data_IF_010165174499
#
_entry.id   IF_010165174499
#
_cell.length_a   1.000
_cell.length_b   1.000
_cell.length_c   1.000
_cell.angle_alpha   90.00
_cell.angle_beta   90.00
_cell.angle_gamma   90.00
#
_symmetry.space_group_name_H-M   'P 1'
#
loop_
_entity.id
_entity.type
_entity.pdbx_description
1 polymer ?
#
# COMPACT_ATOMS: atom_id res chain seq x y z
N UNK A 1 -15.73 -14.37 32.39
CA UNK A 1 -16.26 -13.73 31.44
C UNK A 1 -16.73 -12.38 31.76
N UNK A 2 -16.15 -11.39 31.73
CA UNK A 2 -16.60 -10.19 32.33
C UNK A 2 -17.77 -9.16 31.60
N UNK A 3 -19.14 -9.77 32.35
CA UNK A 3 -20.26 -9.15 31.23
C UNK A 3 -20.87 -7.66 31.73
N UNK A 4 -19.80 -6.18 31.54
CA UNK A 4 -20.13 -5.24 31.95
C UNK A 4 -19.86 -4.49 30.82
N UNK A 5 -19.55 -4.93 29.96
CA UNK A 5 -19.05 -4.11 28.72
C UNK A 5 -20.77 -2.98 28.21
N UNK A 6 -20.30 -1.78 29.01
CA UNK A 6 -21.36 -0.47 28.40
C UNK A 6 -22.06 -1.02 26.94
N UNK A 7 -23.58 -0.79 26.95
CA UNK A 7 -23.59 -0.67 25.34
C UNK A 7 -23.35 0.48 24.81
N UNK A 8 -23.07 0.68 23.97
CA UNK A 8 -22.46 2.18 22.81
C UNK A 8 -23.61 2.30 21.74
N UNK A 9 -24.67 3.36 21.71
CA UNK A 9 -25.57 3.46 20.60
C UNK A 9 -24.90 3.92 19.41
N UNK A 10 -24.96 3.47 18.13
CA UNK A 10 -24.45 3.93 17.03
C UNK A 10 -25.53 4.15 16.38
N UNK A 11 -25.24 5.70 15.94
CA UNK A 11 -25.89 6.05 14.30
C UNK A 11 -25.13 6.22 13.05
N UNK A 12 -23.86 5.92 12.93
CA UNK A 12 -22.96 6.27 11.71
C UNK A 12 -22.02 5.13 12.02
N UNK A 13 -21.98 4.34 10.90
CA UNK A 13 -20.94 3.63 10.60
C UNK A 13 -20.33 4.29 9.25
N UNK A 14 -18.82 4.26 9.22
CA UNK A 14 -17.79 4.85 8.30
C UNK A 14 -16.61 4.15 7.87
N UNK A 15 -16.68 3.81 6.82
CA UNK A 15 -15.21 3.07 5.82
C UNK A 15 -14.36 3.68 5.03
N UNK A 16 -13.60 3.50 4.25
CA UNK A 16 -12.68 4.10 3.34
C UNK A 16 -13.78 3.78 2.52
N UNK A 17 -12.85 4.85 1.20
CA UNK A 17 -13.92 4.58 0.12
C UNK A 17 -13.11 3.68 -0.63
N UNK A 18 -13.59 3.08 -1.79
CA UNK A 18 -13.07 1.46 -2.09
C UNK A 18 -12.54 0.89 -0.93
N UNK A 19 -13.48 0.22 -0.39
CA UNK A 19 -13.18 -0.52 0.86
C UNK A 19 -12.50 -1.74 0.13
N UNK A 20 -11.97 -2.69 1.51
CA UNK A 20 -11.54 -3.69 0.93
C UNK A 20 -12.20 -5.02 1.31
N UNK A 21 -11.58 -6.02 1.01
CA UNK A 21 -12.47 -7.41 1.39
C UNK A 21 -13.18 -7.45 2.58
N UNK A 22 -11.89 -6.85 3.83
CA UNK A 22 -12.23 -7.47 5.24
C UNK A 22 -13.35 -5.97 5.93
N UNK A 23 -12.94 -5.14 5.37
CA UNK A 23 -13.85 -3.86 5.51
C UNK A 23 -15.31 -4.28 4.84
N UNK A 24 -15.34 -4.49 3.94
CA UNK A 24 -17.09 -5.41 3.31
C UNK A 24 -17.76 -6.43 4.14
N UNK A 25 -16.40 -7.65 4.45
CA UNK A 25 -17.00 -8.43 5.05
C UNK A 25 -17.30 -7.99 6.52
N UNK A 26 -17.04 -7.30 7.42
CA UNK A 26 -16.98 -6.38 8.42
C UNK A 26 -18.38 -6.24 8.32
N UNK A 27 -18.70 -4.96 7.33
CA UNK A 27 -19.75 -4.52 7.62
C UNK A 27 -20.98 -5.02 7.42
N UNK A 28 -20.63 -6.25 6.07
CA UNK A 28 -21.79 -7.67 6.75
C UNK A 28 -22.38 -7.74 7.65
N UNK A 29 -21.26 -7.81 8.72
CA UNK A 29 -21.67 -8.95 9.81
C UNK A 29 -22.77 -7.98 10.44
N UNK A 30 -22.22 -6.18 10.52
CA UNK A 30 -23.47 -5.48 10.88
C UNK A 30 -24.85 -5.23 10.45
N UNK A 31 -24.88 -5.42 9.24
CA UNK A 31 -25.91 -5.38 8.31
C UNK A 31 -26.68 -6.35 8.68
N UNK A 32 -26.16 -7.98 9.29
CA UNK A 32 -26.62 -9.07 9.56
C UNK A 32 -27.31 -8.91 11.08
N UNK A 33 -26.99 -7.86 11.76
CA UNK A 33 -27.77 -7.23 12.96
C UNK A 33 -26.86 -8.10 14.35
N UNK A 34 -25.23 -8.98 14.30
CA UNK A 34 -24.11 -9.89 14.78
C UNK A 34 -23.85 -7.94 16.36
N UNK A 35 -23.71 -7.27 15.38
CA UNK A 35 -23.54 -5.76 16.49
C UNK A 35 -24.26 -5.27 17.09
N UNK A 36 -25.50 -5.48 17.24
CA UNK A 36 -26.71 -5.13 17.71
C UNK A 36 -26.61 -4.90 19.52
N UNK A 37 -26.36 -5.81 20.03
CA UNK A 37 -26.30 -6.43 21.34
C UNK A 37 -24.78 -5.40 22.22
N UNK A 38 -24.23 -4.90 21.05
CA UNK A 38 -22.93 -4.38 21.90
C UNK A 38 -23.21 -3.02 21.43
N UNK A 39 -23.52 -2.48 20.36
CA UNK A 39 -23.70 -1.47 19.50
C UNK A 39 -25.29 -1.13 19.12
N UNK A 40 -25.93 -1.15 19.83
CA UNK A 40 -27.38 -0.56 19.68
C UNK A 40 -27.65 0.46 18.55
N UNK A 41 -28.65 -0.43 17.25
CA UNK A 41 -28.64 0.67 16.24
C UNK A 41 -27.53 0.39 15.01
N UNK A 42 -26.33 -0.18 15.25
CA UNK A 42 -25.17 -0.50 14.14
C UNK A 42 -25.87 -1.37 13.21
N UNK A 43 -27.43 -1.79 12.97
CA UNK A 43 -27.49 -2.51 11.70
C UNK A 43 -27.85 -1.45 10.65
N UNK A 44 -29.14 -0.78 11.33
CA UNK A 44 -29.48 0.30 10.33
C UNK A 44 -28.66 1.75 9.84
N UNK A 45 -27.33 1.52 10.49
CA UNK A 45 -25.53 2.57 10.57
C UNK A 45 -25.40 1.83 9.44
N UNK A 46 -25.01 0.51 9.52
CA UNK A 46 -24.50 -0.08 8.54
C UNK A 46 -25.26 -0.38 6.86
N UNK A 47 -26.56 -0.09 7.07
CA UNK A 47 -27.48 -0.09 6.22
C UNK A 47 -27.19 1.13 5.19
N UNK A 48 -26.65 2.04 5.52
CA UNK A 48 -26.13 3.70 5.50
C UNK A 48 -24.71 4.17 5.69
N UNK A 49 -23.78 3.33 5.33
CA UNK A 49 -22.55 3.57 5.55
C UNK A 49 -22.01 4.87 4.88
N UNK A 50 -21.31 5.21 5.61
CA UNK A 50 -20.49 6.57 4.62
C UNK A 50 -19.17 6.48 4.82
N UNK A 51 -18.70 6.80 3.15
CA UNK A 51 -17.44 6.50 2.69
C UNK A 51 -16.23 7.53 3.17
N UNK A 52 -14.88 7.67 3.22
CA UNK A 52 -14.27 8.55 3.65
C UNK A 52 -12.81 8.45 2.92
N UNK A 53 -12.21 9.00 2.30
CA UNK A 53 -10.55 9.19 1.87
C UNK A 53 -9.66 9.48 3.09
N UNK A 54 -10.19 9.71 4.70
CA UNK A 54 -9.68 9.44 5.16
C UNK A 54 -10.21 10.69 6.53
N UNK A 55 -10.18 9.88 7.69
CA UNK A 55 -10.87 10.40 9.55
C UNK A 55 -8.90 11.33 10.18
N UNK A 56 -9.36 12.38 10.94
CA UNK A 56 -8.69 12.80 12.11
C UNK A 56 -8.42 11.41 12.89
N UNK A 57 -7.19 11.10 13.09
CA UNK A 57 -7.24 9.97 14.02
C UNK A 57 -8.12 10.35 15.38
N UNK A 58 -8.15 9.69 16.16
CA UNK A 58 -8.85 9.62 17.27
C UNK A 58 -9.29 8.30 18.19
N UNK A 59 -9.06 8.36 19.24
CA UNK A 59 -9.49 6.92 20.08
C UNK A 59 -11.04 6.83 20.36
N UNK A 60 -11.11 5.56 20.25
CA UNK A 60 -12.85 4.80 20.29
C UNK A 60 -13.30 5.51 21.54
N UNK A 61 -13.17 6.85 22.49
CA UNK A 61 -13.91 7.15 23.41
C UNK A 61 -14.82 8.37 22.55
N UNK A 62 -13.86 9.03 21.81
CA UNK A 62 -14.44 10.10 21.10
C UNK A 62 -15.15 9.61 20.10
N UNK A 63 -15.30 8.93 19.52
CA UNK A 63 -16.38 8.06 18.34
C UNK A 63 -17.41 7.33 18.79
N UNK A 64 -17.45 6.37 19.99
CA UNK A 64 -18.37 6.64 20.93
C UNK A 64 -19.74 7.74 21.37
N UNK A 65 -18.91 8.90 21.87
CA UNK A 65 -19.08 10.41 22.30
C UNK A 65 -19.99 10.66 21.39
N UNK A 66 -19.64 10.76 20.04
CA UNK A 66 -20.46 11.01 18.65
C UNK A 66 -21.27 9.84 17.94
N UNK A 67 -21.28 8.53 18.44
CA UNK A 67 -21.80 7.58 17.92
C UNK A 67 -22.01 7.14 16.61
N UNK A 68 -20.55 7.08 16.65
CA UNK A 68 -20.01 6.87 15.14
C UNK A 68 -18.93 5.73 15.14
N UNK A 69 -19.21 4.72 14.64
CA UNK A 69 -17.91 3.57 14.09
C UNK A 69 -17.48 3.66 13.20
N UNK A 70 -16.11 4.18 13.29
CA UNK A 70 -15.21 3.29 12.14
C UNK A 70 -14.77 2.51 11.62
N UNK A 71 -14.23 1.83 10.83
CA UNK A 71 -14.28 0.41 10.15
C UNK A 71 -13.19 0.46 9.25
N UNK A 72 -11.89 -0.17 9.56
CA UNK A 72 -11.35 0.00 8.67
C UNK A 72 -10.47 1.19 8.49
N UNK A 73 -10.67 2.56 8.97
CA UNK A 73 -10.14 3.15 8.07
C UNK A 73 -9.92 4.20 9.30
N UNK A 74 -9.65 4.04 10.98
CA UNK A 74 -8.77 5.03 11.79
C UNK A 74 -8.21 4.05 12.53
N UNK A 75 -6.59 4.15 12.02
CA UNK A 75 -5.39 3.59 13.17
C UNK A 75 -5.93 3.46 14.44
N UNK A 76 -5.58 2.57 15.01
CA UNK A 76 -5.66 2.43 16.67
C UNK A 76 -7.06 2.11 17.21
N UNK A 77 -8.04 2.36 16.14
CA UNK A 77 -9.80 1.85 16.79
C UNK A 77 -9.55 0.35 16.91
N UNK A 78 -10.83 0.10 17.51
CA UNK A 78 -10.94 -1.29 17.49
C UNK A 78 -11.30 -1.73 16.42
N UNK A 79 -11.25 -1.22 15.54
CA UNK A 79 -12.09 -2.10 14.39
C UNK A 79 -10.99 -1.78 13.25
N UNK A 80 -9.84 -1.44 13.06
CA UNK A 80 -8.92 -1.27 12.40
C UNK A 80 -7.59 -2.24 12.60
N UNK A 81 -7.02 -2.75 11.58
CA UNK A 81 -5.88 -3.82 11.24
C UNK A 81 -4.24 -3.17 11.61
N UNK A 82 -4.71 -1.98 11.92
CA UNK A 82 -3.26 -0.80 12.21
C UNK A 82 -3.42 -0.38 13.81
N UNK A 83 -1.85 -0.46 13.96
CA UNK A 83 -1.87 0.38 15.30
C UNK A 83 -1.91 1.55 15.61
N UNK A 84 -1.51 2.20 16.31
CA UNK A 84 -2.06 3.70 16.69
C UNK A 84 -1.10 4.40 15.99
N UNK A 85 0.58 3.92 15.34
CA UNK A 85 1.21 4.70 14.94
C UNK A 85 0.81 4.54 13.82
N UNK A 86 0.22 3.49 12.87
CA UNK A 86 -0.43 3.17 11.62
C UNK A 86 0.33 2.19 11.10
N UNK A 87 1.01 1.07 11.88
CA UNK A 87 1.59 0.03 11.80
C UNK A 87 0.52 -1.16 11.22
N UNK A 88 0.45 -2.45 10.44
CA UNK A 88 -0.19 -3.34 10.18
C UNK A 88 0.16 -4.17 11.63
N UNK A 89 -0.99 -4.92 12.10
CA UNK A 89 -1.20 -5.77 13.17
C UNK A 89 -0.60 -7.34 12.57
N UNK A 90 0.50 -8.15 13.07
CA UNK A 90 0.43 -9.10 12.45
C UNK A 90 -0.52 -10.14 12.49
N UNK A 91 -0.94 -11.02 11.30
CA UNK A 91 -1.94 -11.72 11.38
C UNK A 91 -3.44 -11.56 11.70
N UNK A 92 -3.56 -10.01 11.16
CA UNK A 92 -4.98 -9.77 12.08
C UNK A 92 -5.73 -8.93 10.75
N UNK A 93 -6.82 -8.67 10.25
CA UNK A 93 -7.56 -8.12 9.37
C UNK A 93 -8.63 -7.61 10.30
N UNK A 94 -9.51 -6.43 9.69
CA UNK A 94 -10.53 -5.63 9.80
C UNK A 94 -11.98 -6.84 10.51
N UNK A 95 -12.12 -7.99 9.55
CA UNK A 95 -12.85 -8.87 9.91
C UNK A 95 -12.44 -9.46 11.00
N UNK A 96 -11.73 -10.11 11.16
CA UNK A 96 -11.21 -10.72 12.92
C UNK A 96 -11.33 -9.81 13.99
N UNK A 97 -10.98 -8.80 13.60
CA UNK A 97 -11.23 -7.80 14.74
C UNK A 97 -12.42 -7.85 15.19
N UNK A 98 -13.39 -7.39 14.54
CA UNK A 98 -14.71 -8.09 14.71
C UNK A 98 -15.47 -9.17 15.26
N UNK A 99 -14.73 -9.85 14.58
CA UNK A 99 -15.40 -11.44 15.05
C UNK A 99 -14.63 -11.46 16.63
N UNK A 100 -13.57 -11.05 16.48
CA UNK A 100 -13.01 -11.07 17.99
C UNK A 100 -13.96 -10.35 19.06
N UNK A 101 -14.20 -9.25 18.61
CA UNK A 101 -14.84 -8.37 19.55
C UNK A 101 -16.40 -8.60 20.03
N UNK A 102 -17.21 -9.14 18.69
CA UNK A 102 -18.67 -9.83 18.90
C UNK A 102 -18.86 -10.71 19.41
N UNK A 103 -17.49 -11.43 19.70
CA UNK A 103 -17.19 -12.97 20.14
C UNK A 103 -17.73 -13.91 19.27
N UNK A 104 -17.52 -13.96 17.80
CA UNK A 104 -17.99 -14.46 17.14
C UNK A 104 -17.05 -16.04 16.32
N UNK A 105 -15.56 -15.95 16.73
CA UNK A 105 -14.78 -16.91 16.77
C UNK A 105 -15.67 -18.32 16.69
N UNK A 106 -16.54 -18.45 17.65
CA UNK A 106 -16.78 -19.83 18.12
C UNK A 106 -18.07 -20.30 16.72
N UNK A 107 -18.07 -19.66 15.85
CA UNK A 107 -19.28 -19.78 14.98
C UNK A 107 -18.50 -20.45 13.86
N UNK A 108 -18.37 -21.73 13.51
CA UNK A 108 -17.87 -22.51 12.53
C UNK A 108 -17.87 -21.77 10.73
N UNK A 109 -18.63 -21.00 10.39
CA UNK A 109 -19.02 -20.87 9.07
C UNK A 109 -18.31 -19.15 8.95
N UNK A 110 -18.54 -18.32 9.93
CA UNK A 110 -17.79 -17.45 9.73
C UNK A 110 -16.65 -17.28 10.19
N UNK A 111 -16.47 -18.36 10.85
CA UNK A 111 -14.24 -18.43 11.25
C UNK A 111 -14.15 -18.71 9.81
N UNK A 112 -14.23 -19.92 8.79
CA UNK A 112 -13.54 -20.11 7.75
C UNK A 112 -14.17 -18.94 6.88
N UNK A 113 -14.88 -18.66 6.59
CA UNK A 113 -15.00 -16.87 5.99
C UNK A 113 -13.96 -15.91 6.58
N UNK A 114 -13.89 -15.69 7.78
CA UNK A 114 -12.83 -15.01 8.01
C UNK A 114 -11.11 -15.19 8.01
N UNK A 115 -11.11 -16.66 8.35
CA UNK A 115 -10.14 -17.22 7.98
C UNK A 115 -9.22 -16.72 6.56
N UNK A 116 -10.15 -16.88 5.36
CA UNK A 116 -10.01 -16.82 3.79
C UNK A 116 -9.93 -15.41 3.64
N UNK A 117 -10.87 -14.71 4.60
CA UNK A 117 -10.55 -13.04 4.14
C UNK A 117 -9.73 -12.94 4.54
N UNK A 118 -8.46 -12.90 6.06
CA UNK A 118 -7.57 -12.73 6.56
C UNK A 118 -6.58 -13.21 5.31
N UNK A 119 -6.20 -13.89 5.19
CA UNK A 119 -5.25 -14.92 4.06
C UNK A 119 -5.29 -13.69 2.90
N UNK A 120 -6.50 -13.45 2.09
CA UNK A 120 -6.45 -12.56 0.91
C UNK A 120 -6.08 -11.21 1.51
N UNK A 121 -6.19 -10.82 2.61
CA UNK A 121 -5.44 -9.19 2.80
C UNK A 121 -3.93 -9.20 3.30
N UNK A 122 -3.55 -10.67 3.95
CA UNK A 122 -2.44 -10.52 4.64
C UNK A 122 -1.35 -11.29 3.87
N UNK A 123 -1.50 -12.16 2.67
CA UNK A 123 -0.81 -13.25 1.87
C UNK A 123 -0.95 -12.46 0.55
N UNK A 124 0.68 -12.81 0.12
CA UNK A 124 0.91 -12.39 -1.51
C UNK A 124 0.55 -13.68 -2.32
N UNK A 125 -0.31 -13.12 -3.30
CA UNK A 125 -0.72 -13.67 -4.55
C UNK A 125 -1.54 -14.25 -4.58
N UNK A 126 -2.71 -13.65 -4.27
CA UNK A 126 -4.38 -13.55 -4.20
C UNK A 126 -4.33 -13.60 -6.05
N UNK A 127 -5.11 -14.01 -6.30
CA UNK A 127 -5.82 -14.58 -7.86
C UNK A 127 -6.55 -13.58 -7.89
N UNK A 128 -6.37 -13.19 -9.48
CA UNK A 128 -7.37 -11.96 -9.95
C UNK A 128 -8.68 -12.83 -10.19
N UNK A 129 -8.94 -13.59 -10.03
CA UNK A 129 -10.48 -14.31 -9.97
C UNK A 129 -11.19 -14.63 -8.49
N UNK A 130 -10.06 -13.83 -7.28
CA UNK A 130 -11.11 -14.31 -5.92
C UNK A 130 -11.16 -12.68 -5.89
N UNK A 131 -12.50 -12.41 -5.15
CA UNK A 131 -13.07 -11.57 -4.68
C UNK A 131 -12.65 -10.31 -3.75
N UNK A 132 -11.30 -10.82 -3.53
CA UNK A 132 -10.46 -9.78 -2.94
C UNK A 132 -10.16 -8.63 -4.46
N UNK A 133 -9.61 -9.58 -5.80
CA UNK A 133 -9.35 -8.65 -6.74
C UNK A 133 -9.92 -8.00 -7.30
N UNK A 134 -11.41 -9.09 -7.22
CA UNK A 134 -12.68 -8.49 -7.94
C UNK A 134 -12.85 -6.74 -7.65
N UNK A 135 -13.17 -7.14 -6.00
CA UNK A 135 -13.20 -5.67 -5.43
C UNK A 135 -12.83 -4.25 -6.15
N UNK A 136 -11.16 -4.77 -5.74
CA UNK A 136 -10.43 -4.00 -6.43
C UNK A 136 -10.42 -3.53 -7.59
N UNK A 137 -10.54 -4.23 -8.15
CA UNK A 137 -11.02 -4.20 -9.92
C UNK A 137 -12.77 -3.63 -10.05
N UNK A 138 -13.44 -3.45 -9.69
CA UNK A 138 -14.17 -3.19 -9.37
C UNK A 138 -14.59 -1.77 -9.20
N UNK A 139 -13.60 -1.30 -8.24
CA UNK A 139 -13.65 0.20 -7.51
C UNK A 139 -12.57 1.17 -8.65
N UNK A 140 -11.71 0.40 -9.27
CA UNK A 140 -11.27 0.80 -10.48
C UNK A 140 -12.32 1.80 -11.60
N UNK A 141 -13.29 1.30 -11.60
CA UNK A 141 -14.34 1.39 -12.77
C UNK A 141 -15.60 2.41 -12.17
N UNK A 142 -16.73 1.52 -11.47
CA UNK A 142 -17.50 1.75 -10.63
C UNK A 142 -17.30 3.09 -9.11
N UNK A 143 -17.17 4.13 -9.37
CA UNK A 143 -16.81 5.24 -8.46
C UNK A 143 -18.54 5.17 -7.45
N UNK A 144 -18.96 4.74 -7.56
CA UNK A 144 -19.80 4.22 -6.55
C UNK A 144 -20.04 3.04 -5.30
N UNK A 145 -19.27 3.74 -4.21
CA UNK A 145 -18.53 2.26 -3.61
C UNK A 145 -19.65 1.90 -2.76
N UNK A 146 -21.34 2.46 -3.01
CA UNK A 146 -22.57 1.44 -2.40
C UNK A 146 -22.63 0.53 -2.98
N UNK A 147 -22.77 0.54 -4.22
CA UNK A 147 -22.78 -0.19 -5.77
C UNK A 147 -22.02 -1.30 -5.22
N UNK A 148 -20.64 -1.07 -4.87
CA UNK A 148 -19.62 -1.83 -4.83
C UNK A 148 -19.65 -2.85 -4.17
N UNK A 149 -20.28 -2.22 -2.56
CA UNK A 149 -20.21 -3.07 -1.17
C UNK A 149 -21.87 -3.62 -1.33
N UNK A 150 -22.65 -3.22 -1.94
CA UNK A 150 -24.06 -4.29 -2.80
C UNK A 150 -23.59 -5.34 -2.94
N UNK A 151 -22.65 -5.28 -4.08
CA UNK A 151 -22.25 -6.18 -4.68
C UNK A 151 -21.53 -7.37 -4.37
N UNK A 152 -20.30 -6.86 -3.84
CA UNK A 152 -20.04 -8.05 -2.96
C UNK A 152 -20.38 -8.40 -1.91
N UNK A 153 -21.13 -8.01 -0.93
CA UNK A 153 -21.96 -8.74 0.02
C UNK A 153 -23.12 -9.80 -0.41
N UNK A 154 -23.52 -9.34 -1.57
CA UNK A 154 -24.26 -10.51 -2.26
C UNK A 154 -23.30 -11.62 -2.76
N UNK A 155 -22.36 -11.34 -2.96
CA UNK A 155 -21.32 -12.67 -3.50
C UNK A 155 -21.07 -13.33 -1.78
N UNK A 156 -20.81 -12.25 -0.95
CA UNK A 156 -20.22 -13.27 0.55
C UNK A 156 -22.06 -14.12 1.17
N UNK A 157 -23.18 -13.69 1.15
CA UNK A 157 -24.08 -13.93 0.94
C UNK A 157 -23.98 -15.22 0.96
N UNK A 158 -24.06 -15.54 -0.58
CA UNK A 158 -24.33 -16.41 -1.17
C UNK A 158 -23.16 -17.64 -1.10
N UNK A 159 -22.07 -17.32 -0.52
CA UNK A 159 -21.18 -17.88 0.36
C UNK A 159 -21.61 -18.44 1.16
N UNK A 160 -21.83 -17.46 2.50
CA UNK A 160 -22.19 -18.16 4.19
C UNK A 160 -23.02 -19.18 4.03
N UNK A 161 -24.49 -18.93 3.10
CA UNK A 161 -25.38 -19.19 2.72
C UNK A 161 -25.15 -21.00 2.51
N UNK A 162 -24.49 -21.23 1.51
CA UNK A 162 -24.04 -22.30 0.97
C UNK A 162 -22.95 -23.16 2.10
N UNK A 163 -22.65 -22.56 2.66
CA UNK A 163 -21.42 -23.03 3.63
C UNK A 163 -22.74 -23.65 4.99
N UNK A 164 -23.24 -22.45 5.18
CA UNK A 164 -24.32 -22.71 6.25
C UNK A 164 -25.26 -24.34 5.75
N UNK A 165 -25.78 -23.81 4.78
CA UNK A 165 -26.83 -25.12 4.69
C UNK A 165 -26.34 -26.24 4.13
N UNK A 166 -25.15 -26.03 3.08
CA UNK A 166 -24.52 -27.44 2.22
C UNK A 166 -25.94 -27.34 1.02
N UNK A 167 -26.65 -26.33 0.11
CA UNK A 167 -27.24 -26.91 -1.00
C UNK A 167 -26.56 -28.11 -1.73
N UNK A 168 -27.65 -28.47 -2.13
CA UNK A 168 -27.24 -29.51 -3.46
C UNK A 168 -27.05 -28.67 -4.68
N UNK A 169 -26.03 -28.99 -5.63
CA UNK A 169 -25.98 -28.43 -6.76
C UNK A 169 -27.47 -28.73 -7.60
N UNK A 170 -27.77 -27.42 -8.41
CA UNK A 170 -29.28 -27.62 -9.33
C UNK A 170 -28.25 -27.22 -10.59
N UNK A 171 -28.80 -28.54 -10.93
CA UNK A 171 -28.33 -28.14 -13.02
C UNK A 171 -26.75 -28.34 -12.72
N UNK A 172 -26.48 -28.01 -14.49
CA UNK A 172 -25.19 -27.86 -15.01
C UNK A 172 -24.59 -26.20 -14.78
N UNK A 173 -25.27 -25.14 -14.39
CA UNK A 173 -25.08 -24.14 -14.21
C UNK A 173 -23.77 -24.11 -13.35
N UNK A 174 -22.55 -23.40 -13.94
CA UNK A 174 -21.07 -23.10 -13.65
C UNK A 174 -20.57 -22.08 -13.93
N UNK A 175 -19.03 -21.43 -13.64
CA UNK A 175 -18.60 -20.15 -14.16
C UNK A 175 -18.41 -20.52 -15.38
N UNK A 176 -17.96 -21.63 -15.78
CA UNK A 176 -17.76 -22.18 -17.14
C UNK A 176 -18.82 -22.12 -18.01
N UNK A 177 -20.09 -22.62 -17.71
CA UNK A 177 -21.50 -22.39 -18.34
C UNK A 177 -21.94 -20.93 -18.51
N UNK A 178 -21.46 -20.09 -17.88
CA UNK A 178 -21.92 -18.79 -17.66
C UNK A 178 -21.38 -17.71 -18.64
N UNK A 179 -19.45 -17.90 -18.42
CA UNK A 179 -18.81 -17.89 -19.43
C UNK A 179 -19.29 -17.80 -21.02
N UNK A 180 -19.59 -19.11 -21.63
CA UNK A 180 -19.67 -19.63 -22.44
C UNK A 180 -20.94 -18.89 -23.45
N UNK A 181 -21.98 -18.78 -22.18
CA UNK A 181 -23.36 -17.87 -22.62
C UNK A 181 -23.11 -16.15 -22.76
N UNK A 182 -22.13 -15.76 -21.93
CA UNK A 182 -22.33 -14.70 -22.48
C UNK A 182 -21.07 -14.55 -23.89
N UNK A 183 -19.99 -15.51 -24.08
CA UNK A 183 -19.43 -15.49 -25.68
C UNK A 183 -20.12 -15.49 -26.98
N UNK A 184 -21.19 -16.59 -26.29
CA UNK A 184 -22.52 -16.44 -27.38
C UNK A 184 -23.50 -15.25 -27.69
N UNK A 185 -23.31 -14.87 -26.39
CA UNK A 185 -24.28 -12.97 -26.57
C UNK A 185 -23.21 -12.07 -27.22
N UNK A 186 -21.89 -12.60 -27.80
CA UNK A 186 -21.15 -11.46 -28.06
C UNK A 186 -20.25 -10.57 -27.21
N UNK A 187 -20.31 -11.16 -25.95
CA UNK A 187 -19.09 -10.40 -25.16
C UNK A 187 -17.75 -10.52 -25.17
N UNK A 188 -16.99 -9.70 -24.80
CA UNK A 188 -15.59 -10.24 -24.84
C UNK A 188 -14.56 -10.14 -26.51
N UNK A 189 -14.86 -9.10 -27.08
CA UNK A 189 -14.63 -9.11 -28.58
C UNK A 189 -13.18 -9.21 -28.81
N UNK A 190 -12.65 -8.60 -27.88
CA UNK A 190 -11.17 -8.82 -28.14
C UNK A 190 -10.30 -9.92 -27.74
N UNK A 191 -9.80 -10.99 -29.08
CA UNK A 191 -9.59 -11.91 -29.00
C UNK A 191 -8.23 -12.20 -28.07
N UNK A 192 -7.18 -11.32 -27.80
CA UNK A 192 -6.13 -11.67 -26.99
C UNK A 192 -6.49 -11.50 -25.75
N UNK A 193 -7.52 -10.99 -25.29
CA UNK A 193 -8.24 -10.58 -23.83
C UNK A 193 -9.43 -11.85 -23.67
N UNK A 194 -9.82 -12.26 -24.46
CA UNK A 194 -10.68 -13.25 -24.11
C UNK A 194 -10.51 -14.56 -24.10
N UNK A 195 -9.08 -14.78 -24.52
CA UNK A 195 -8.43 -15.92 -24.31
C UNK A 195 -7.74 -16.16 -23.19
N UNK A 196 -7.10 -14.69 -22.42
CA UNK A 196 -6.47 -14.27 -21.41
C UNK A 196 -7.61 -14.79 -20.03
N UNK A 197 -8.98 -14.42 -20.59
CA UNK A 197 -9.99 -14.61 -19.88
C UNK A 197 -10.70 -15.44 -19.28
N UNK A 198 -10.72 -16.28 -20.74
CA UNK A 198 -11.17 -17.95 -20.70
C UNK A 198 -10.25 -18.99 -20.20
N UNK A 199 -8.45 -18.71 -20.10
CA UNK A 199 -7.96 -19.09 -19.12
C UNK A 199 -8.23 -18.73 -17.61
N UNK A 200 -8.21 -17.65 -17.53
CA UNK A 200 -8.54 -16.97 -15.69
C UNK A 200 -9.51 -18.05 -15.61
N UNK A 201 -10.95 -18.05 -16.12
CA UNK A 201 -12.12 -18.70 -15.96
C UNK A 201 -11.84 -20.38 -15.35
N UNK A 202 -11.09 -20.94 -16.44
CA UNK A 202 -10.40 -22.55 -16.66
C UNK A 202 -9.71 -22.55 -14.96
N UNK A 203 -8.60 -21.73 -14.82
CA UNK A 203 -7.72 -21.59 -13.72
C UNK A 203 -8.53 -21.31 -12.27
N UNK A 204 -9.58 -20.52 -12.38
CA UNK A 204 -10.64 -20.63 -11.26
C UNK A 204 -11.24 -21.69 -10.98
N UNK A 205 -11.75 -22.07 -12.06
CA UNK A 205 -12.70 -23.76 -11.76
C UNK A 205 -11.73 -24.95 -11.55
N UNK A 206 -10.25 -24.75 -11.76
CA UNK A 206 -9.52 -25.76 -11.38
C UNK A 206 -8.86 -25.40 -9.41
N UNK A 207 -9.23 -24.35 -8.97
CA UNK A 207 -8.28 -24.02 -7.44
C UNK A 207 -10.42 -23.49 -7.04
N UNK A 208 -11.36 -23.68 -7.53
CA UNK A 208 -12.41 -23.96 -6.78
C UNK A 208 -12.30 -24.34 -5.39
N UNK A 209 -12.01 -25.51 -4.93
CA UNK A 209 -11.94 -26.16 -3.67
C UNK A 209 -10.52 -25.72 -2.25
N UNK A 210 -9.68 -24.51 -2.98
CA UNK A 210 -8.44 -23.96 -2.21
C UNK A 210 -8.98 -23.16 -2.00
N UNK A 211 -9.74 -21.95 -2.38
CA UNK A 211 -10.63 -20.79 -1.94
C UNK A 211 -11.97 -20.93 -2.03
N UNK A 212 -12.81 -20.08 -1.00
CA UNK A 212 -13.89 -19.81 -0.97
C UNK A 212 -14.28 -18.79 -1.66
N UNK A 213 -13.24 -17.81 -1.67
CA UNK A 213 -13.04 -16.23 -2.30
C UNK A 213 -13.29 -16.58 -3.42
N UNK A 214 -12.50 -17.80 -4.53
CA UNK A 214 -12.29 -18.05 -6.15
C UNK A 214 -13.81 -17.63 -6.51
N UNK A 215 -13.73 -16.82 -7.76
CA UNK A 215 -14.95 -16.84 -8.66
C UNK A 215 -16.22 -18.04 -9.13
N UNK A 216 -15.20 -19.23 -8.92
CA UNK A 216 -15.77 -20.32 -9.64
C UNK A 216 -16.85 -21.06 -8.55
N UNK A 217 -15.99 -21.15 -7.08
CA UNK A 217 -16.47 -21.24 -5.75
C UNK A 217 -18.11 -20.17 -5.52
N UNK A 218 -18.03 -18.77 -5.83
CA UNK A 218 -18.94 -18.32 -5.45
C UNK A 218 -19.96 -18.50 -6.63
N UNK A 219 -19.96 -18.57 -7.80
CA UNK A 219 -20.47 -18.96 -8.99
C UNK A 219 -21.51 -20.38 -8.87
N UNK A 220 -20.75 -20.77 -8.27
CA UNK A 220 -21.19 -22.61 -7.51
C UNK A 220 -22.41 -22.14 -6.82
N UNK A 221 -22.02 -21.41 -5.44
CA UNK A 221 -22.87 -20.83 -4.46
C UNK A 221 -23.75 -19.98 -4.93
N UNK A 222 -23.71 -18.79 -6.04
CA UNK A 222 -25.11 -17.68 -6.55
C UNK A 222 -26.17 -18.86 -6.91
N UNK A 223 -25.70 -20.13 -7.67
CA UNK A 223 -26.38 -21.00 -8.05
C UNK A 223 -26.85 -21.63 -7.56
N UNK A 224 -26.55 -22.47 -6.25
CA UNK A 224 -26.99 -23.26 -5.41
C UNK A 224 -28.22 -22.83 -4.26
N UNK A 225 -27.43 -21.64 -4.02
CA UNK A 225 -28.68 -20.65 -3.54
C UNK A 225 -29.82 -20.27 -4.06
N UNK A 226 -30.21 -20.58 -5.37
CA UNK A 226 -31.16 -19.88 -6.16
C UNK A 226 -31.30 -18.37 -6.04
N UNK A 227 -30.09 -17.70 -6.22
CA UNK A 227 -29.98 -16.56 -6.34
C UNK A 227 -30.52 -15.90 -7.65
N UNK A 228 -31.38 -15.10 -7.91
CA UNK A 228 -32.00 -14.10 -9.14
C UNK A 228 -31.37 -13.41 -9.91
N UNK A 229 -30.14 -12.97 -9.19
CA UNK A 229 -29.38 -11.98 -10.19
C UNK A 229 -28.04 -12.81 -9.97
N UNK A 230 -27.70 -14.26 -9.75
CA UNK A 230 -26.36 -14.45 -10.20
C UNK A 230 -25.51 -14.66 -11.53
N UNK A 231 -26.69 -14.47 -12.53
CA UNK A 231 -25.98 -14.53 -14.23
C UNK A 231 -25.59 -12.95 -14.22
N UNK A 232 -25.96 -11.92 -13.65
CA UNK A 232 -25.50 -10.04 -13.69
C UNK A 232 -24.47 -10.32 -12.52
N UNK A 233 -24.29 -10.75 -11.91
CA UNK A 233 -23.26 -11.20 -10.62
C UNK A 233 -22.00 -11.14 -10.87
N UNK A 234 -22.18 -12.43 -11.74
CA UNK A 234 -20.64 -13.27 -12.19
C UNK A 234 -20.28 -12.25 -13.80
N UNK A 235 -21.49 -11.94 -14.22
CA UNK A 235 -21.11 -10.72 -16.01
C UNK A 235 -20.71 -9.91 -14.95
N UNK A 236 -20.68 -9.20 -13.98
CA UNK A 236 -20.10 -8.17 -13.38
C UNK A 236 -18.76 -8.61 -13.00
N UNK A 237 -18.59 -9.42 -12.46
CA UNK A 237 -17.03 -10.02 -12.19
C UNK A 237 -16.16 -10.48 -13.66
N UNK A 238 -16.78 -10.97 -14.49
CA UNK A 238 -16.08 -11.41 -15.73
C UNK A 238 -15.79 -10.32 -16.59
N UNK A 239 -16.77 -9.05 -16.79
CA UNK A 239 -16.85 -7.62 -17.37
C UNK A 239 -15.45 -6.78 -17.03
N UNK A 240 -15.34 -7.02 -15.59
CA UNK A 240 -14.16 -6.08 -14.35
C UNK A 240 -12.57 -6.31 -14.83
N UNK A 241 -12.88 -8.37 -14.73
CA UNK A 241 -11.80 -8.95 -15.10
C UNK A 241 -10.94 -8.67 -16.91
N UNK A 242 -12.07 -8.64 -17.55
CA UNK A 242 -11.63 -8.93 -19.04
C UNK A 242 -11.40 -6.76 -18.99
N UNK A 243 -11.88 -6.32 -18.27
CA UNK A 243 -11.27 -4.91 -18.76
C UNK A 243 -10.19 -4.28 -18.41
N UNK A 244 -9.96 -4.93 -17.06
CA UNK A 244 -8.36 -4.92 -16.31
C UNK A 244 -7.18 -5.15 -17.93
N UNK A 245 -7.78 -6.32 -18.21
CA UNK A 245 -6.87 -7.31 -19.15
C UNK A 245 -6.73 -6.15 -20.41
N UNK A 246 -7.64 -5.63 -20.93
CA UNK A 246 -8.02 -4.03 -22.09
C UNK A 246 -6.72 -3.10 -21.48
N UNK A 247 -7.09 -2.88 -20.24
CA UNK A 247 -6.33 -1.51 -19.93
C UNK A 247 -4.50 -2.10 -19.64
N UNK A 248 -4.31 -3.08 -19.47
CA UNK A 248 -2.93 -3.76 -19.76
C UNK A 248 -2.63 -3.84 -20.73
N UNK A 249 -3.46 -4.23 -22.00
CA UNK A 249 -2.88 -4.43 -23.16
C UNK A 249 -2.74 -2.80 -24.14
N UNK A 250 -3.67 -1.91 -23.49
CA UNK A 250 -2.99 -0.36 -23.86
C UNK A 250 -1.86 0.05 -22.76
N UNK A 251 -1.48 -0.13 -21.94
CA UNK A 251 -0.25 -0.17 -21.34
C UNK A 251 0.80 -0.70 -21.84
N UNK A 252 1.18 -2.17 -22.56
CA UNK A 252 2.05 -2.45 -23.08
C UNK A 252 2.14 -1.87 -24.36
N UNK A 253 0.74 -1.43 -25.43
CA UNK A 253 1.43 -1.09 -26.17
C UNK A 253 1.84 0.57 -26.34
N UNK A 254 1.18 1.61 -25.05
CA UNK A 254 2.32 2.48 -24.65
C UNK A 254 3.66 2.90 -24.29
N UNK A 255 4.26 1.36 -23.68
CA UNK A 255 5.53 1.46 -23.60
C UNK A 255 5.59 1.02 -24.56
N UNK A 256 5.38 0.15 -25.56
CA UNK A 256 6.17 -0.54 -26.89
C UNK A 256 6.11 1.31 -27.65
N UNK A 257 5.15 2.02 -27.27
CA UNK A 257 4.93 3.06 -28.55
C UNK A 257 6.28 4.09 -28.18
N UNK A 258 6.68 4.31 -26.79
CA UNK A 258 7.42 5.10 -26.10
C UNK A 258 8.93 4.91 -27.12
N UNK A 259 9.15 6.49 -27.30
CA UNK A 259 10.40 6.66 -28.25
C UNK A 259 11.57 6.67 -27.15
N UNK A 260 11.48 7.09 -25.54
CA UNK A 260 12.53 7.19 -24.07
C UNK A 260 12.76 5.67 -24.03
N UNK A 261 13.70 4.68 -25.30
CA UNK A 261 13.91 3.57 -24.63
C UNK A 261 15.26 3.52 -24.90
N UNK A 262 16.01 2.74 -24.13
CA UNK A 262 17.68 3.05 -23.67
C UNK A 262 18.14 1.75 -23.09
N UNK A 263 18.75 1.13 -23.87
CA UNK A 263 19.94 -0.07 -23.16
C UNK A 263 20.65 0.64 -22.80
N UNK A 264 21.28 0.59 -21.75
CA UNK A 264 22.69 0.94 -20.99
C UNK A 264 23.41 -0.46 -20.48
N UNK A 265 24.52 -0.15 -20.34
CA UNK A 265 25.64 -1.05 -20.03
C UNK A 265 25.58 -1.07 -18.24
N UNK A 266 25.16 -2.60 -17.31
CA UNK A 266 25.00 -2.42 -16.01
C UNK A 266 26.01 -3.33 -16.25
N UNK A 267 26.69 -3.76 -14.70
CA UNK A 267 27.88 -4.36 -14.21
C UNK A 267 26.94 -5.09 -13.06
N UNK A 268 27.04 -6.58 -13.02
CA UNK A 268 27.07 -7.44 -12.07
C UNK A 268 28.31 -8.06 -11.73
N UNK A 269 28.63 -7.83 -10.49
CA UNK A 269 29.82 -7.70 -10.32
C UNK A 269 30.74 -7.20 -11.50
N UNK A 270 31.79 -8.16 -11.96
CA UNK A 270 32.53 -7.62 -13.13
C UNK A 270 32.13 -7.76 -14.56
N UNK A 271 30.80 -8.61 -14.80
CA UNK A 271 30.31 -9.03 -15.63
C UNK A 271 29.53 -7.77 -16.03
N UNK A 272 29.67 -7.51 -17.79
CA UNK A 272 28.68 -6.82 -17.94
C UNK A 272 27.28 -7.70 -18.77
N UNK A 273 26.56 -6.57 -18.62
CA UNK A 273 25.10 -6.85 -19.27
C UNK A 273 24.48 -5.65 -19.67
N UNK A 274 23.42 -6.15 -20.30
CA UNK A 274 22.26 -5.08 -21.30
C UNK A 274 21.27 -4.99 -20.27
N UNK A 275 20.82 -3.27 -19.75
CA UNK A 275 20.01 -2.92 -19.01
C UNK A 275 18.82 -2.00 -19.91
N UNK A 276 17.86 -2.89 -20.10
CA UNK A 276 16.57 -1.99 -20.83
C UNK A 276 16.23 -0.42 -20.15
N UNK A 277 16.59 0.41 -19.91
CA UNK A 277 15.65 1.36 -19.28
C UNK A 277 14.54 2.27 -20.02
N UNK A 278 13.25 1.80 -19.45
CA UNK A 278 12.09 3.02 -20.34
C UNK A 278 11.82 3.84 -19.46
N UNK A 279 11.34 4.68 -20.33
CA UNK A 279 11.09 5.95 -19.22
C UNK A 279 9.81 6.51 -20.43
N UNK A 280 8.58 6.28 -20.26
CA UNK A 280 7.59 6.71 -20.33
C UNK A 280 6.34 7.91 -19.55
N UNK A 281 5.44 9.04 -20.30
CA UNK A 281 4.29 9.77 -19.53
C UNK A 281 3.60 8.82 -19.96
N UNK A 282 3.05 8.88 -18.79
CA UNK A 282 1.70 8.37 -18.73
C UNK A 282 1.21 8.31 -17.33
N UNK A 283 -0.67 8.12 -17.04
CA UNK A 283 -1.06 8.39 -15.57
C UNK A 283 -1.76 6.54 -15.66
N UNK A 284 -1.24 6.01 -16.53
CA UNK A 284 -1.98 4.25 -16.80
C UNK A 284 -1.32 3.87 -15.46
N UNK A 285 -1.92 2.75 -14.66
CA UNK A 285 -1.41 2.71 -13.70
C UNK A 285 -0.90 0.96 -13.67
N UNK A 286 -1.06 0.46 -14.59
CA UNK A 286 -0.85 -0.93 -15.56
C UNK A 286 0.45 -0.37 -16.30
N UNK A 287 1.25 0.55 -16.40
CA UNK A 287 2.53 0.94 -17.09
C UNK A 287 3.13 0.01 -16.05
N UNK A 288 3.74 0.18 -15.27
CA UNK A 288 4.97 -0.89 -14.58
C UNK A 288 4.91 -2.27 -14.31
N UNK A 289 3.84 -3.06 -14.67
CA UNK A 289 3.11 -4.31 -15.07
C UNK A 289 3.59 -4.52 -16.53
N UNK A 290 3.19 -3.69 -17.31
CA UNK A 290 3.51 -3.72 -19.00
C UNK A 290 4.49 -3.17 -19.72
N UNK A 291 5.30 -2.76 -18.70
CA UNK A 291 6.76 -2.37 -19.05
C UNK A 291 7.78 -3.71 -19.05
N UNK A 292 7.45 -4.53 -18.02
CA UNK A 292 8.10 -5.56 -18.16
C UNK A 292 7.48 -7.07 -18.80
N UNK A 293 6.26 -6.62 -19.60
CA UNK A 293 5.71 -7.78 -20.47
C UNK A 293 6.75 -7.72 -21.98
N UNK A 294 7.09 -8.77 -22.17
CA UNK A 294 8.04 -9.55 -23.51
C UNK A 294 7.74 -8.15 -24.94
N UNK A 295 6.30 -7.99 -24.85
CA UNK A 295 5.84 -7.41 -26.31
C UNK A 295 5.97 -5.85 -26.09
N UNK A 296 6.15 -5.39 -24.39
CA UNK A 296 6.83 -4.16 -24.58
C UNK A 296 8.10 -4.05 -24.28
N UNK A 297 8.83 -4.70 -24.68
CA UNK A 297 10.04 -4.76 -24.89
C UNK A 297 11.34 -5.23 -22.80
N UNK A 298 10.46 -5.48 -22.47
CA UNK A 298 10.43 -6.29 -20.97
C UNK A 298 12.08 -5.35 -19.98
N UNK A 299 11.75 -3.88 -19.86
CA UNK A 299 12.18 -3.47 -19.28
C UNK A 299 12.88 -3.73 -17.60
N UNK A 300 14.23 -3.23 -17.39
CA UNK A 300 14.88 -3.68 -16.17
C UNK A 300 14.47 -2.95 -15.25
N UNK A 301 14.66 -0.99 -15.71
CA UNK A 301 14.35 -0.10 -14.77
C UNK A 301 13.11 0.75 -15.60
N UNK A 302 12.26 1.09 -15.12
CA UNK A 302 11.08 1.75 -15.52
C UNK A 302 10.74 3.26 -14.91
N UNK A 303 10.91 3.95 -15.90
CA UNK A 303 10.64 5.52 -15.12
C UNK A 303 9.53 6.06 -16.00
N UNK A 304 8.65 6.60 -14.83
CA UNK A 304 6.94 7.22 -14.83
C UNK A 304 6.91 8.76 -14.62
N UNK A 305 6.47 9.22 -15.55
CA UNK A 305 6.38 10.69 -15.64
C UNK A 305 4.84 10.65 -15.52
N UNK A 306 3.80 11.04 -14.73
CA UNK A 306 2.53 11.14 -14.61
C UNK A 306 2.45 12.75 -14.99
N UNK A 307 1.02 12.52 -15.41
CA UNK A 307 0.16 14.47 -15.78
C UNK A 307 0.75 15.63 -15.18
N UNK A 308 0.89 15.48 -14.16
CA UNK A 308 0.84 16.31 -12.44
C UNK A 308 2.72 16.53 -12.61
N UNK A 309 3.35 15.81 -13.35
CA UNK A 309 4.54 16.01 -13.48
C UNK A 309 5.62 15.13 -12.65
N UNK A 310 4.51 14.05 -11.73
CA UNK A 310 5.56 13.42 -10.22
C UNK A 310 5.69 12.27 -11.38
N UNK A 311 7.21 11.95 -10.46
CA UNK A 311 7.87 11.01 -11.25
C UNK A 311 7.61 9.56 -10.44
N UNK A 312 8.17 8.26 -10.73
CA UNK A 312 8.32 7.08 -10.39
C UNK A 312 9.07 6.31 -10.60
N UNK A 313 9.82 5.64 -10.00
CA UNK A 313 11.06 4.53 -10.77
C UNK A 313 10.89 2.98 -10.15
N UNK A 314 10.69 2.33 -10.79
CA UNK A 314 10.96 0.88 -10.63
C UNK A 314 11.87 0.17 -10.87
N UNK A 315 12.65 -0.92 -10.29
CA UNK A 315 13.24 -1.87 -10.81
C UNK A 315 12.82 -3.51 -10.79
N UNK A 316 13.06 -3.99 -11.68
CA UNK A 316 12.70 -5.47 -12.26
C UNK A 316 13.93 -6.54 -11.33
N UNK A 317 13.10 -6.44 -10.12
CA UNK A 317 14.55 -7.68 -9.25
C UNK A 317 14.09 -8.37 -9.34
N UNK A 318 13.32 -9.22 -10.05
CA UNK A 318 13.26 -10.47 -10.35
C UNK A 318 14.09 -10.99 -11.60
N UNK A 319 14.46 -9.88 -12.37
CA UNK A 319 15.17 -9.88 -13.46
C UNK A 319 16.92 -9.24 -13.43
N UNK A 320 16.50 -8.55 -12.54
CA UNK A 320 17.71 -7.34 -12.39
C UNK A 320 18.58 -7.21 -11.12
N UNK A 321 19.43 -7.43 -10.48
CA UNK A 321 20.30 -7.40 -8.89
C UNK A 321 20.45 -5.97 -8.87
N UNK A 322 19.85 -4.55 -10.16
CA UNK A 322 19.93 -3.65 -10.04
C UNK A 322 19.55 -3.19 -9.06
N UNK A 323 20.55 -2.71 -7.62
CA UNK A 323 19.94 -1.46 -6.94
C UNK A 323 20.17 -0.44 -7.03
N UNK A 324 19.03 0.61 -6.62
CA UNK A 324 18.44 2.38 -7.02
C UNK A 324 19.40 2.81 -6.04
N UNK A 325 20.11 2.39 -5.28
CA UNK A 325 21.10 3.43 -4.54
C UNK A 325 21.59 4.80 -4.91
N UNK A 326 22.71 4.66 -6.26
CA UNK A 326 23.43 5.00 -6.69
C UNK A 326 22.34 6.21 -7.57
N UNK A 327 21.36 5.30 -8.13
CA UNK A 327 20.16 6.14 -8.46
C UNK A 327 19.87 7.31 -7.83
N UNK A 328 19.28 6.94 -6.32
CA UNK A 328 18.36 7.93 -5.33
C UNK A 328 19.20 8.59 -5.29
N UNK A 329 20.94 8.74 -4.96
CA UNK A 329 21.40 8.89 -4.45
C UNK A 329 21.59 10.77 -5.74
N UNK A 330 21.92 10.50 -6.69
CA UNK A 330 22.21 11.10 -7.89
C UNK A 330 20.42 12.23 -7.79
N UNK A 331 19.76 11.64 -7.64
CA UNK A 331 18.44 12.34 -8.07
C UNK A 331 18.28 13.43 -6.64
N UNK A 332 18.58 12.95 -5.48
CA UNK A 332 18.47 13.66 -4.19
C UNK A 332 19.53 14.87 -4.54
N UNK A 333 21.02 14.32 -4.81
CA UNK A 333 21.92 15.51 -5.22
C UNK A 333 21.46 16.29 -5.85
N UNK A 334 20.90 15.82 -7.14
CA UNK A 334 20.67 16.95 -8.05
C UNK A 334 19.30 17.92 -8.00
N UNK A 335 18.20 17.04 -6.96
CA UNK A 335 16.94 18.16 -6.23
C UNK A 335 17.44 18.64 -4.96
N UNK A 336 18.64 18.55 -4.53
CA UNK A 336 19.07 19.53 -3.14
C UNK A 336 19.30 20.86 -3.69
N UNK A 337 18.50 21.48 -2.61
CA UNK A 337 18.60 23.08 -2.17
C UNK A 337 19.84 23.89 -3.17
N UNK A 338 19.58 24.33 -3.85
CA UNK A 338 21.02 25.11 -4.58
C UNK A 338 20.91 26.53 -4.66
N UNK A 339 21.79 27.23 -4.74
CA UNK A 339 21.32 28.86 -4.97
C UNK A 339 21.57 28.89 -6.54
N UNK A 340 21.87 30.43 -6.81
CA UNK A 340 21.68 31.20 -8.13
C UNK A 340 23.22 31.05 -8.60
N UNK A 341 24.03 30.64 -7.82
CA UNK A 341 25.35 29.95 -8.46
C UNK A 341 25.63 28.42 -8.79
N UNK A 342 24.65 27.44 -8.43
CA UNK A 342 24.67 25.90 -8.10
C UNK A 342 24.67 25.82 -6.71
N UNK A 343 25.65 26.88 -6.02
CA UNK A 343 25.75 26.17 -4.64
C UNK A 343 24.96 25.31 -3.67
N UNK A 344 25.05 24.91 -3.10
CA UNK A 344 24.16 24.15 -1.86
C UNK A 344 24.22 24.97 -1.30
N UNK A 345 22.81 25.38 -0.80
CA UNK A 345 22.15 26.43 0.56
C UNK A 345 21.88 25.69 2.06
N UNK A 346 22.11 24.51 1.94
CA UNK A 346 22.43 23.85 3.19
C UNK A 346 23.15 22.46 3.35
N UNK A 347 23.66 22.33 4.14
CA UNK A 347 24.89 21.11 4.12
C UNK A 347 24.75 20.01 3.93
N UNK A 348 25.44 19.74 2.88
CA UNK A 348 25.25 18.92 2.13
C UNK A 348 25.86 17.33 3.22
N UNK A 349 24.84 16.20 2.93
CA UNK A 349 25.54 15.08 3.48
C UNK A 349 26.39 14.05 2.87
N UNK A 350 27.22 13.48 3.75
CA UNK A 350 27.93 11.82 2.86
C UNK A 350 27.22 10.94 1.90
N UNK A 351 27.93 11.23 1.04
CA UNK A 351 27.30 10.34 -0.40
C UNK A 351 25.86 9.21 -0.01
N UNK A 352 27.14 8.36 1.33
CA UNK A 352 25.89 7.22 1.30
C UNK A 352 24.99 7.60 2.70
N UNK A 353 24.67 8.59 2.79
CA UNK A 353 23.43 8.96 3.74
C UNK A 353 22.44 9.16 2.54
N UNK A 354 22.81 9.74 1.32
CA UNK A 354 21.63 10.09 0.53
C UNK A 354 21.04 8.70 -0.24
N UNK A 355 21.74 7.64 0.19
CA UNK A 355 21.38 6.48 -0.32
C UNK A 355 20.07 6.00 0.76
N UNK A 356 19.59 6.41 2.06
CA UNK A 356 19.09 6.18 2.85
C UNK A 356 17.66 5.75 2.62
N UNK A 357 16.91 4.37 3.18
CA UNK A 357 15.46 3.87 2.92
C UNK A 357 14.50 5.48 3.59
N UNK A 358 13.75 5.95 3.06
CA UNK A 358 12.45 6.86 2.97
C UNK A 358 12.76 7.91 2.97
N UNK A 359 12.10 9.19 3.54
CA UNK A 359 12.42 10.48 2.94
C UNK A 359 13.77 11.27 3.52
N UNK A 360 14.02 12.01 2.84
CA UNK A 360 15.18 12.74 3.95
C UNK A 360 14.80 14.09 3.46
N UNK A 361 14.97 14.97 4.66
CA UNK A 361 15.29 16.63 4.25
C UNK A 361 16.52 16.62 3.80
N UNK A 362 16.48 18.09 2.85
CA UNK A 362 15.15 18.97 2.92
C UNK A 362 14.73 18.53 1.61
N UNK A 363 15.11 17.57 0.74
CA UNK A 363 14.34 16.67 -0.12
C UNK A 363 13.29 16.06 0.00
N UNK A 364 12.13 16.31 0.78
CA UNK A 364 11.20 15.64 1.04
C UNK A 364 9.93 15.32 0.07
N UNK A 365 10.38 15.70 -1.09
CA UNK A 365 9.40 15.26 -2.40
C UNK A 365 9.64 13.74 -2.67
N UNK A 366 10.93 13.30 -2.29
CA UNK A 366 11.33 11.88 -2.67
C UNK A 366 11.02 11.13 -1.71
N UNK A 367 10.64 10.01 -1.89
CA UNK A 367 10.25 8.62 -0.78
C UNK A 367 11.29 7.68 -1.77
N UNK A 368 12.10 7.07 -1.08
CA UNK A 368 12.94 5.75 -1.03
C UNK A 368 12.55 4.79 -0.66
N UNK A 369 11.68 3.45 -1.56
CA UNK A 369 11.46 2.06 -1.00
C UNK A 369 12.82 1.67 -1.28
N UNK A 370 13.45 1.25 -0.87
CA UNK A 370 14.64 0.44 -0.96
C UNK A 370 14.52 -1.20 -0.87
N UNK A 371 13.65 -1.69 -0.06
CA UNK A 371 13.12 -3.13 0.51
C UNK A 371 12.53 -3.60 -1.39
N UNK A 372 11.58 -2.44 -1.60
CA UNK A 372 10.59 -2.54 -2.75
C UNK A 372 11.36 -2.21 -4.34
N UNK A 373 12.53 -1.56 -3.74
CA UNK A 373 12.95 -1.12 -5.51
C UNK A 373 12.46 0.21 -5.73
N UNK A 374 11.88 0.44 -5.53
CA UNK A 374 11.42 2.00 -5.77
C UNK A 374 11.58 3.37 -5.16
N UNK A 375 11.94 4.34 -5.78
CA UNK A 375 11.37 5.91 -6.18
C UNK A 375 10.32 6.62 -6.31
N UNK A 376 9.94 7.13 -5.07
CA UNK A 376 8.88 7.72 -5.57
C UNK A 376 8.71 9.82 -5.22
N UNK A 377 8.41 10.32 -6.23
CA UNK A 377 8.16 11.56 -6.03
C UNK A 377 6.47 11.72 -6.48
N UNK A 378 5.59 11.69 -5.04
CA UNK A 378 4.50 12.02 -5.41
C UNK A 378 3.89 10.28 -5.92
N UNK A 379 2.92 9.59 -4.48
CA UNK A 379 1.99 8.88 -4.95
C UNK A 379 1.09 8.43 -4.01
N UNK A 380 0.00 7.33 -4.50
CA UNK A 380 -1.14 6.78 -3.56
C UNK A 380 -0.78 6.90 -2.20
N UNK A 381 0.45 6.09 -2.35
CA UNK A 381 0.98 5.97 -0.78
C UNK A 381 1.74 6.84 -0.02
N UNK A 382 2.09 8.12 -0.84
CA UNK A 382 3.09 9.55 -0.36
C UNK A 382 2.29 10.60 -1.11
N UNK A 383 1.34 11.10 -1.00
CA UNK A 383 0.38 11.90 -2.01
C UNK A 383 0.66 13.32 -1.46
N UNK A 384 0.44 14.33 -2.18
CA UNK A 384 0.42 15.92 -1.92
C UNK A 384 1.78 16.26 -1.76
N UNK A 385 3.00 15.28 -2.69
CA UNK A 385 3.86 16.27 -3.05
C UNK A 385 4.85 16.93 -4.50
N UNK A 386 5.15 17.77 -4.34
CA UNK A 386 4.92 18.56 -5.51
C UNK A 386 6.17 17.70 -6.98
N UNK A 387 5.67 18.14 -8.00
CA UNK A 387 6.42 17.67 -8.78
C UNK A 387 7.81 17.47 -9.11
N UNK A 388 8.65 16.56 -9.35
CA UNK A 388 10.47 17.28 -9.48
C UNK A 388 10.01 17.78 -10.52
N UNK A 389 11.68 19.07 -10.79
CA UNK A 389 11.66 20.02 -11.44
C UNK A 389 12.92 19.27 -12.44
N UNK A 390 13.48 18.01 -11.96
CA UNK A 390 14.07 17.29 -13.20
C UNK A 390 13.80 17.21 -14.81
N UNK A 391 14.57 17.45 -15.97
CA UNK A 391 14.04 17.28 -17.14
C UNK A 391 14.15 15.55 -17.34
N UNK A 392 13.19 15.07 -18.16
CA UNK A 392 13.22 13.75 -18.60
C UNK A 392 14.62 12.90 -18.87
N UNK A 393 15.10 13.71 -19.81
CA UNK A 393 16.84 13.42 -19.67
C UNK A 393 17.49 13.02 -19.01
N UNK A 394 17.35 13.84 -17.41
CA UNK A 394 18.59 13.91 -16.49
C UNK A 394 18.25 12.74 -16.12
N UNK A 395 16.75 11.78 -16.12
CA UNK A 395 16.55 10.64 -15.58
C UNK A 395 17.21 9.32 -16.15
N UNK A 396 17.34 9.68 -17.19
CA UNK A 396 17.78 8.76 -18.11
C UNK A 396 19.69 8.70 -18.02
N UNK A 397 20.08 10.14 -18.09
CA UNK A 397 21.40 10.38 -17.77
C UNK A 397 21.77 9.76 -16.55
N UNK A 398 20.85 9.96 -15.64
CA UNK A 398 21.10 9.27 -13.68
C UNK A 398 21.11 7.97 -14.02
N UNK A 399 20.15 6.76 -14.83
CA UNK A 399 19.80 5.75 -15.05
C UNK A 399 21.18 5.31 -15.73
N UNK A 400 21.79 5.75 -16.48
CA UNK A 400 23.12 5.46 -17.27
C UNK A 400 24.37 5.52 -16.37
N UNK A 401 24.52 6.47 -15.62
CA UNK A 401 25.71 6.28 -14.58
C UNK A 401 25.60 5.79 -13.53
N UNK A 402 24.17 5.48 -13.22
CA UNK A 402 24.25 5.04 -11.57
C UNK A 402 24.30 3.54 -11.93
N UNK A 403 24.13 2.64 -13.38
CA UNK A 403 24.42 1.33 -13.75
C UNK A 403 25.62 1.20 -13.94
N UNK A 404 26.87 2.00 -13.77
CA UNK A 404 28.10 1.52 -14.31
C UNK A 404 29.13 2.18 -12.65
N UNK A 405 29.95 1.66 -11.61
CA UNK A 405 30.21 1.82 -11.09
C UNK A 405 31.73 3.44 -11.62
N UNK A 406 32.09 3.05 -12.80
CA UNK A 406 33.68 3.99 -13.42
C UNK A 406 32.83 5.46 -13.51
N UNK A 407 31.35 5.48 -14.29
CA UNK A 407 30.46 6.50 -14.29
C UNK A 407 29.92 7.14 -13.08
N UNK A 408 29.57 6.39 -12.47
CA UNK A 408 29.47 6.96 -10.45
C UNK A 408 30.60 7.97 -9.93
N UNK A 409 31.66 7.26 -10.35
CA UNK A 409 33.06 7.85 -10.00
C UNK A 409 32.92 9.53 -10.56
N UNK A 410 32.76 9.08 -12.04
CA UNK A 410 33.41 10.41 -13.11
C UNK A 410 32.23 11.31 -12.58
N UNK A 411 30.90 11.06 -12.16
CA UNK A 411 29.82 11.82 -11.73
C UNK A 411 30.08 13.06 -10.74
N UNK A 412 30.67 12.00 -9.77
CA UNK A 412 30.59 12.44 -8.39
C UNK A 412 31.85 13.95 -8.35
N UNK A 413 33.08 13.03 -9.56
CA UNK A 413 34.29 13.86 -9.90
C UNK A 413 33.68 15.65 -10.05
N UNK A 414 32.79 14.86 -11.53
CA UNK A 414 32.89 16.49 -12.42
C UNK A 414 31.41 17.28 -11.34
N UNK A 415 31.08 16.79 -10.56
CA UNK A 415 29.98 17.85 -9.48
C UNK A 415 31.07 17.69 -8.10
N UNK A 416 32.08 17.61 -8.27
CA UNK A 416 32.76 17.86 -7.10
C UNK A 416 32.30 17.19 -5.63
N UNK A 417 31.22 15.89 -5.56
CA UNK A 417 31.47 15.51 -4.70
C UNK A 417 32.05 14.66 -3.53
N UNK A 418 33.08 14.08 -4.58
CA UNK A 418 34.33 13.71 -3.93
C UNK A 418 35.59 14.31 -2.95
N UNK A 419 34.71 15.58 -2.89
CA UNK A 419 35.54 15.89 -1.68
C UNK A 419 34.82 16.40 -0.35
N UNK A 420 33.75 15.82 -0.52
CA UNK A 420 32.47 15.83 0.83
C UNK A 420 32.48 14.16 1.14
N UNK A 421 33.43 13.45 1.39
CA UNK A 421 33.62 12.15 2.15
C UNK A 421 34.67 12.39 2.90
N UNK A 422 35.64 13.15 2.94
CA UNK A 422 36.69 13.32 4.03
C UNK A 422 36.32 14.48 5.14
N UNK A 423 35.48 15.72 4.81
CA UNK A 423 34.91 16.74 5.29
C UNK A 423 34.24 16.51 6.89
N UNK A 424 33.87 15.40 6.66
CA UNK A 424 32.85 14.79 8.05
C UNK A 424 34.34 14.47 9.37
N UNK A 425 34.94 15.46 9.50
CA UNK A 425 35.66 15.24 11.19
C UNK A 425 35.72 15.83 11.48
N UNK A 426 34.64 16.23 12.76
CA UNK A 426 35.06 17.47 13.43
C UNK A 426 35.92 17.92 13.97
N UNK A 427 35.90 19.27 13.81
CA UNK A 427 37.36 19.51 14.43
C UNK A 427 37.67 19.46 15.42
N UNK A 428 38.62 19.47 16.06
CA UNK A 428 39.48 18.98 17.12
C UNK A 428 39.23 20.49 17.49
N UNK A 429 38.43 20.88 19.18
CA UNK A 429 38.67 21.99 19.95
C UNK A 429 39.98 22.17 19.72
N UNK A 430 41.35 23.19 19.20
CA UNK A 430 41.98 23.87 19.51
C UNK A 430 42.73 23.95 20.70
N UNK A 431 43.50 23.11 21.83
CA UNK A 431 43.87 23.39 22.28
C UNK A 431 44.84 24.03 22.15
N UNK A 432 44.91 25.72 22.50
CA UNK A 432 45.74 26.50 22.94
C UNK A 432 46.29 26.49 24.14
N UNK A 433 47.84 26.10 23.71
CA UNK A 433 48.74 26.13 25.03
C UNK A 433 49.69 27.10 25.07
N UNK A 434 49.69 28.60 26.09
CA UNK A 434 50.80 29.31 26.18
C UNK A 434 50.79 29.72 27.88
N UNK A 435 52.28 29.09 27.63
CA UNK A 435 53.09 29.27 29.30
C UNK A 435 53.30 30.35 30.10
N UNK A 436 52.61 30.27 31.14
CA UNK A 436 53.32 30.05 32.54
C UNK A 436 53.91 31.19 33.14
N UNK A 437 53.77 31.82 33.81
CA UNK A 437 54.74 32.46 35.20
C UNK A 437 53.86 32.67 36.69
N UNK A 438 54.74 31.59 37.67
CA UNK A 438 54.29 31.19 38.69
C UNK A 438 53.66 32.45 39.76
N UNK A 439 53.18 32.75 40.56
CA UNK A 439 53.47 32.66 42.23
C UNK A 439 52.44 32.18 42.88
N UNK A 440 53.46 32.13 44.50
CA UNK A 440 52.78 30.96 45.49
C UNK A 440 51.85 31.83 46.28
N UNK A 441 50.90 30.64 47.00
CA UNK A 441 51.03 30.44 48.30
C UNK A 441 49.47 29.80 48.62
N UNK A 442 49.52 28.49 49.68
CA UNK A 442 49.29 27.88 50.77
C UNK A 442 47.53 27.51 51.31
N UNK A 443 47.24 26.69 51.90
CA UNK A 443 46.62 25.72 51.44
C UNK A 443 45.13 25.11 52.40
N UNK A 444 44.46 24.40 52.43
CA UNK A 444 43.42 23.88 52.98
C UNK A 444 42.72 24.48 53.87
N UNK A 445 41.45 23.65 54.30
CA UNK A 445 41.08 22.13 54.21
C UNK A 445 39.39 21.76 53.81
N UNK A 446 39.07 20.55 53.48
CA UNK A 446 38.31 19.64 53.21
C UNK A 446 36.99 20.16 54.49
N UNK A 447 35.63 19.92 53.98
CA UNK A 447 34.99 19.29 55.17
C UNK A 447 33.89 18.33 54.20
N UNK A 448 33.84 17.22 54.89
CA UNK A 448 33.20 15.68 54.47
C UNK A 448 31.86 15.88 54.92
N UNK A 449 30.80 15.25 53.99
CA UNK A 449 29.91 14.31 54.06
C UNK A 449 28.66 14.91 55.62
N UNK A 450 27.46 14.40 54.89
CA UNK A 450 26.47 13.31 55.25
C UNK A 450 25.32 13.58 54.98
N UNK A 451 24.45 12.61 54.28
CA UNK A 451 23.37 12.08 53.93
C UNK A 451 21.82 12.71 54.04
N UNK A 452 21.15 12.46 53.13
CA UNK A 452 19.77 12.30 53.28
C UNK A 452 19.14 11.93 54.55
N UNK A 453 17.69 12.49 54.83
CA UNK A 453 16.07 11.87 54.01
C UNK A 453 15.28 12.62 53.75
N UNK A 454 14.49 11.72 53.24
CA UNK A 454 12.74 11.56 52.77
C UNK A 454 12.13 12.92 53.71
N UNK A 455 10.90 12.76 53.13
CA UNK A 455 9.40 13.05 53.50
C UNK A 455 9.22 14.32 53.08
N UNK A 456 7.61 14.64 52.68
CA UNK A 456 6.24 14.35 52.23
C UNK A 456 5.32 15.44 51.94
N UNK A 457 4.82 14.93 50.99
CA UNK A 457 3.38 15.28 50.76
C UNK A 457 2.87 16.54 51.41
N UNK A 458 2.79 17.39 50.56
CA UNK A 458 1.41 18.40 51.33
C UNK A 458 0.07 18.46 49.50
N UNK A 459 -0.77 18.68 49.12
CA UNK A 459 -2.00 18.94 48.51
C UNK A 459 -2.27 20.52 48.31
N UNK A 460 -2.95 20.97 47.18
CA UNK A 460 -4.53 21.61 47.49
C UNK A 460 -3.98 22.76 45.84
N UNK A 461 -5.74 22.53 45.72
CA UNK A 461 -5.96 24.05 44.67
C UNK A 461 -5.30 24.38 43.97
N UNK A 462 -6.58 24.22 42.37
CA UNK A 462 -6.94 25.14 41.83
C UNK A 462 -7.41 26.28 41.84
N UNK A 463 -6.94 27.42 40.79
CA UNK A 463 -7.92 28.12 40.03
C UNK A 463 -7.60 28.47 38.58
N UNK A 464 -8.42 28.30 37.89
CA UNK A 464 -8.89 29.35 37.22
C UNK A 464 -7.83 30.21 36.05
N UNK A 465 -8.02 29.87 35.07
CA UNK A 465 -8.65 30.94 33.54
C UNK A 465 -9.00 30.27 32.38
#
# INVERSE_FOLDING_TARGET
MNTNTKQTAIQHVVTHTAPHLDEVASLRLFQKGYGERLFPGSTEAASRVLFTEGMQQKDDTFYDSIKMMPIGCVPGTRFNDKDKDGRRIPAVCTTTKVMEYLNLNEDKVLKRIADDVLRCDTEPGVKNTELAELIKMGHRRVKDDTIMLKWATALLDAVHSQITFGFAPIGRRTLQTEFDRLLDAGRFPDDRVRGKLANMVKESMERKDESIMELSFIADCLFRTSNPDAGDLIQFALDHIYEDQLMFWQAVEECRQSNDRHVIRSFDGERPRDLRVLFVKSDNQNIIRASRHREAGGAGVTIIRNSKGNVTVFTDRRRSDVCLDEFVAMVRWLEWPKDSSGGPTTPMPIWKEFQVDGVMEPVSQWYYHKRAGQLLNGSLSFPNKPASQMASQAFIDVARAASNPREVNEWKRVRGVSRCEDSAKPQPKGLTKIELILEVNDPVPAVSVSEVPTQSAISVSAAKE
#
